data_IF_757336437293
#
_entry.id   IF_757336437293
#
_cell.length_a   1.000
_cell.length_b   1.000
_cell.length_c   1.000
_cell.angle_alpha   90.00
_cell.angle_beta   90.00
_cell.angle_gamma   90.00
#
_symmetry.space_group_name_H-M   'P 1'
#
loop_
_entity.id
_entity.type
_entity.pdbx_description
1 polymer ?
#
# COMPACT_ATOMS: atom_id res chain seq x y z
N UNK A 1 20.96 20.21 11.99
CA UNK A 1 20.49 20.22 10.30
C UNK A 1 19.20 18.85 10.36
N UNK A 2 18.00 19.30 10.25
CA UNK A 2 17.25 18.97 10.03
C UNK A 2 16.79 18.24 8.39
N UNK A 3 16.85 16.47 8.16
CA UNK A 3 17.01 16.09 7.05
C UNK A 3 15.99 16.39 6.61
N UNK A 4 16.00 17.30 5.36
CA UNK A 4 15.01 17.90 4.46
C UNK A 4 14.44 16.69 3.57
N UNK A 5 13.49 16.36 3.65
CA UNK A 5 12.43 15.46 2.93
C UNK A 5 12.24 16.20 1.49
N UNK A 6 12.76 15.13 0.39
CA UNK A 6 12.69 15.41 -1.61
C UNK A 6 11.23 15.08 -2.02
N UNK A 7 10.91 15.72 -2.77
CA UNK A 7 9.30 15.14 -3.25
C UNK A 7 9.20 15.63 -4.86
N UNK A 8 9.63 14.49 -5.78
CA UNK A 8 9.50 14.44 -6.96
C UNK A 8 8.19 15.15 -7.50
N UNK A 9 7.60 16.09 -8.19
CA UNK A 9 6.90 16.99 -8.93
C UNK A 9 7.32 17.12 -10.37
N UNK A 10 6.21 17.43 -11.57
CA UNK A 10 6.30 17.99 -12.43
C UNK A 10 6.48 19.83 -12.13
N UNK A 11 7.33 20.21 -13.03
CA UNK A 11 7.58 22.09 -12.34
C UNK A 11 6.03 22.93 -12.78
N UNK A 12 5.32 22.49 -13.53
CA UNK A 12 4.15 23.22 -13.79
C UNK A 12 2.89 23.03 -12.32
N UNK A 13 3.54 21.84 -11.38
CA UNK A 13 2.80 21.69 -10.42
C UNK A 13 3.36 21.71 -9.24
N UNK A 14 4.29 22.74 -9.09
CA UNK A 14 4.64 23.23 -7.63
C UNK A 14 5.15 25.34 -7.94
N UNK A 15 4.98 25.46 -7.07
CA UNK A 15 5.16 26.84 -5.98
C UNK A 15 6.27 26.88 -5.06
N UNK A 16 6.68 27.90 -4.83
CA UNK A 16 7.44 27.93 -3.48
C UNK A 16 6.45 28.55 -2.71
N UNK A 17 6.30 28.41 -1.56
CA UNK A 17 5.38 28.43 -0.19
C UNK A 17 4.08 27.06 -0.39
N UNK A 18 3.94 26.44 -1.37
CA UNK A 18 3.16 25.59 -1.60
C UNK A 18 3.61 24.27 -0.75
N UNK A 19 2.52 23.89 -0.04
CA UNK A 19 2.14 22.62 0.82
C UNK A 19 2.04 21.39 0.34
N UNK A 20 2.79 20.19 0.23
CA UNK A 20 3.11 18.95 -0.17
C UNK A 20 2.60 18.28 1.01
N UNK A 21 1.56 17.49 1.17
CA UNK A 21 0.98 16.05 1.56
C UNK A 21 1.47 14.60 1.20
N UNK A 22 2.27 14.49 2.25
CA UNK A 22 3.22 13.24 2.15
C UNK A 22 2.89 11.82 2.51
N UNK A 23 2.06 10.81 2.21
CA UNK A 23 1.71 9.72 2.69
C UNK A 23 3.23 9.01 2.81
N UNK A 24 3.53 8.66 4.25
CA UNK A 24 4.93 8.33 4.23
C UNK A 24 5.03 6.48 4.11
N UNK A 25 4.07 5.84 4.60
CA UNK A 25 4.11 4.63 4.60
C UNK A 25 2.76 3.95 4.38
N UNK A 26 2.53 3.40 3.11
CA UNK A 26 0.97 3.06 2.79
C UNK A 26 0.95 1.61 2.96
N UNK A 27 2.06 0.61 4.12
CA UNK A 27 1.56 -0.30 4.08
C UNK A 27 1.30 0.11 6.33
N UNK A 28 1.97 0.96 6.54
CA UNK A 28 1.55 1.36 8.14
C UNK A 28 -0.13 1.53 7.62
N UNK A 29 -0.59 2.44 6.69
CA UNK A 29 -2.24 2.78 6.41
C UNK A 29 -2.91 1.63 6.52
N UNK A 30 -2.40 0.81 5.62
CA UNK A 30 -2.86 -1.04 5.41
C UNK A 30 -3.01 -1.43 6.82
N UNK A 31 -1.96 -1.48 7.65
CA UNK A 31 -2.21 -1.86 9.13
C UNK A 31 -3.50 -1.40 10.19
N UNK A 32 -3.36 0.08 9.79
CA UNK A 32 -4.37 0.59 10.74
C UNK A 32 -5.74 -0.26 10.10
N UNK A 33 -5.97 -0.07 8.89
CA UNK A 33 -7.34 -0.59 8.52
C UNK A 33 -7.40 -2.20 8.91
N UNK A 34 -6.61 -2.40 8.67
CA UNK A 34 -6.86 -4.24 9.34
C UNK A 34 -7.48 -4.08 10.91
N UNK A 35 -6.62 -3.54 11.89
CA UNK A 35 -6.68 -3.45 12.91
C UNK A 35 -7.57 -3.23 13.76
N UNK A 36 -8.05 -1.90 12.99
CA UNK A 36 -9.54 -1.28 12.90
C UNK A 36 -11.12 -2.33 12.46
N UNK A 37 -10.40 -2.94 11.44
CA UNK A 37 -11.64 -3.96 10.96
C UNK A 37 -11.71 -5.50 11.67
N UNK A 38 -10.84 -5.55 12.85
CA UNK A 38 -10.42 -6.49 13.87
C UNK A 38 -11.03 -5.97 14.45
N UNK A 39 -10.74 -4.69 15.37
CA UNK A 39 -11.77 -4.40 16.50
C UNK A 39 -13.05 -4.09 16.08
N UNK A 40 -14.14 -4.10 14.68
CA UNK A 40 -15.26 -4.01 14.40
C UNK A 40 -15.43 -5.93 14.79
N UNK A 41 -14.46 -6.93 14.78
CA UNK A 41 -15.16 -7.88 14.77
C UNK A 41 -15.07 -8.60 12.85
N UNK A 42 -14.89 -7.74 12.25
CA UNK A 42 -14.66 -7.94 10.92
C UNK A 42 -13.33 -9.04 10.65
N UNK A 43 -13.13 -10.09 11.52
CA UNK A 43 -11.46 -10.56 11.48
C UNK A 43 -11.75 -11.35 10.39
N UNK A 44 -12.71 -12.30 9.54
CA UNK A 44 -12.79 -13.00 8.62
C UNK A 44 -12.61 -12.15 7.37
N UNK A 45 -12.32 -11.17 7.25
CA UNK A 45 -11.97 -10.01 6.25
C UNK A 45 -10.91 -10.28 6.09
N UNK A 46 -9.79 -9.64 7.11
CA UNK A 46 -8.57 -9.72 7.36
C UNK A 46 -7.87 -11.26 7.27
N UNK A 47 -8.26 -12.32 7.92
CA UNK A 47 -7.98 -13.54 7.75
C UNK A 47 -8.14 -14.04 5.59
N UNK A 48 -9.41 -13.83 5.53
CA UNK A 48 -9.43 -13.84 4.20
C UNK A 48 -8.00 -13.37 3.30
N UNK A 49 -8.04 -11.91 3.32
CA UNK A 49 -6.91 -10.91 3.12
C UNK A 49 -5.58 -11.84 2.92
N UNK A 50 -5.32 -12.31 3.87
CA UNK A 50 -3.63 -12.97 4.15
C UNK A 50 -3.43 -14.32 3.45
N UNK A 51 -4.33 -15.28 3.45
CA UNK A 51 -4.70 -16.82 3.02
C UNK A 51 -3.47 -17.04 1.65
N UNK A 52 -3.81 -15.81 0.74
CA UNK A 52 -2.98 -16.44 -0.19
C UNK A 52 -1.20 -15.78 0.16
N UNK A 53 -0.89 -15.31 0.53
CA UNK A 53 0.77 -15.08 0.74
C UNK A 53 1.22 -15.53 2.12
N UNK A 54 0.33 -16.26 2.59
CA UNK A 54 0.52 -16.77 3.86
C UNK A 54 0.75 -18.14 2.91
N UNK A 55 -0.20 -18.94 2.29
CA UNK A 55 -0.32 -20.41 1.75
C UNK A 55 0.99 -20.06 0.88
N UNK A 56 1.22 -18.79 0.00
CA UNK A 56 2.41 -18.52 -1.08
C UNK A 56 4.09 -19.01 -0.42
N UNK A 57 3.91 -18.43 0.68
CA UNK A 57 4.88 -18.56 1.81
C UNK A 57 5.24 -20.24 2.24
N UNK A 58 4.45 -20.63 2.58
CA UNK A 58 4.91 -22.30 3.03
C UNK A 58 4.80 -23.00 1.65
N UNK A 59 4.40 -23.00 0.47
CA UNK A 59 4.54 -23.41 -0.71
C UNK A 59 5.95 -23.10 -1.22
N UNK A 60 6.71 -21.73 -0.77
CA UNK A 60 7.85 -21.63 -0.81
C UNK A 60 8.87 -22.21 0.10
N UNK A 61 9.00 -22.33 0.74
CA UNK A 61 9.54 -23.03 2.05
C UNK A 61 9.46 -24.76 1.45
N UNK A 62 8.66 -24.62 1.41
CA UNK A 62 8.47 -26.30 0.89
C UNK A 62 9.16 -26.70 -0.23
N UNK A 63 8.86 -25.96 -1.58
CA UNK A 63 9.61 -26.48 -2.79
C UNK A 63 11.16 -25.62 -2.76
N UNK A 64 11.28 -25.16 -1.61
CA UNK A 64 12.75 -24.24 -1.97
C UNK A 64 13.10 -23.51 -3.08
N UNK A 65 12.10 -23.00 -4.05
CA UNK A 65 11.42 -22.04 -4.77
C UNK A 65 13.15 -21.03 -4.99
N UNK A 66 13.58 -20.53 -5.61
CA UNK A 66 14.73 -19.02 -5.78
C UNK A 66 13.59 -18.22 -6.34
N UNK A 67 13.70 -16.63 -6.49
CA UNK A 67 12.74 -16.00 -7.13
C UNK A 67 12.87 -16.36 -8.73
N UNK A 68 13.80 -16.70 -9.36
CA UNK A 68 14.05 -17.10 -10.70
C UNK A 68 12.97 -18.52 -10.89
N UNK A 69 13.07 -19.48 -10.14
CA UNK A 69 12.19 -20.41 -10.33
C UNK A 69 10.74 -20.30 -10.27
N UNK A 70 10.16 -18.87 -9.26
CA UNK A 70 9.02 -19.05 -9.11
C UNK A 70 8.48 -18.26 -10.24
N UNK A 71 9.26 -17.18 -10.67
CA UNK A 71 9.26 -16.32 -11.89
C UNK A 71 8.74 -17.21 -12.90
N UNK A 72 10.02 -18.00 -13.18
CA UNK A 72 9.28 -19.00 -14.48
C UNK A 72 8.12 -19.85 -14.15
N UNK A 73 8.01 -20.05 -13.13
CA UNK A 73 6.67 -21.16 -12.68
C UNK A 73 4.90 -20.13 -12.88
N UNK A 74 5.26 -19.29 -12.55
CA UNK A 74 3.84 -17.93 -11.95
C UNK A 74 3.20 -17.78 -13.95
N UNK A 75 5.20 -17.35 -14.41
CA UNK A 75 5.00 -16.88 -16.02
C UNK A 75 4.19 -17.96 -16.93
N UNK A 76 4.60 -19.58 -16.82
CA UNK A 76 4.56 -20.79 -17.38
C UNK A 76 2.48 -20.77 -16.75
N UNK A 77 1.99 -20.54 -15.73
CA UNK A 77 0.48 -20.62 -15.61
C UNK A 77 -0.07 -19.15 -15.73
N UNK A 78 0.70 -18.45 -16.78
CA UNK A 78 0.02 -17.36 -17.56
C UNK A 78 0.19 -16.00 -16.72
N UNK A 79 0.72 -15.94 -15.55
CA UNK A 79 0.95 -14.37 -15.16
C UNK A 79 1.96 -13.27 -16.43
N UNK A 80 1.13 -12.21 -16.36
CA UNK A 80 1.43 -11.44 -17.06
C UNK A 80 2.28 -9.85 -16.54
N UNK A 81 3.09 -10.12 -15.62
CA UNK A 81 3.95 -8.66 -14.99
C UNK A 81 4.56 -8.31 -15.81
N UNK A 82 4.91 -6.87 -15.96
CA UNK A 82 5.30 -6.40 -16.86
C UNK A 82 6.97 -5.93 -16.14
N UNK A 83 7.79 -6.45 -15.05
CA UNK A 83 8.79 -6.17 -14.45
C UNK A 83 8.94 -7.06 -13.44
N UNK A 84 10.36 -7.57 -13.23
CA UNK A 84 10.89 -8.19 -12.55
C UNK A 84 10.76 -7.85 -11.22
N UNK A 85 11.16 -6.58 -10.92
CA UNK A 85 10.45 -5.83 -9.43
C UNK A 85 9.03 -6.55 -9.19
N UNK A 86 8.13 -6.39 -10.01
CA UNK A 86 6.55 -7.25 -9.69
C UNK A 86 6.80 -9.01 -8.64
N UNK A 87 7.23 -9.38 -9.46
CA UNK A 87 7.41 -10.94 -9.60
C UNK A 87 8.50 -10.67 -7.76
N UNK A 88 9.41 -9.94 -7.51
CA UNK A 88 9.95 -9.75 -6.35
C UNK A 88 9.63 -9.51 -5.56
N UNK A 89 8.38 -8.47 -5.55
CA UNK A 89 7.30 -8.29 -4.58
C UNK A 89 6.52 -9.10 -4.36
N UNK A 90 5.90 -9.99 -4.82
CA UNK A 90 4.88 -11.12 -5.07
C UNK A 90 5.62 -12.22 -3.52
N UNK A 91 6.98 -12.82 -4.14
CA UNK A 91 7.85 -13.51 -3.61
C UNK A 91 8.15 -13.15 -2.43
N UNK A 92 8.85 -11.61 -2.07
CA UNK A 92 8.94 -11.40 -0.54
C UNK A 92 8.04 -10.63 -0.08
N UNK A 93 6.69 -11.07 -0.37
CA UNK A 93 5.63 -10.69 0.47
C UNK A 93 5.45 -9.04 0.70
N UNK A 94 6.02 -8.26 0.27
CA UNK A 94 6.16 -6.86 -0.48
C UNK A 94 4.86 -6.41 -0.49
N UNK A 95 4.42 -6.74 -1.64
CA UNK A 95 2.73 -6.81 -2.34
C UNK A 95 1.85 -7.06 -1.88
N UNK A 96 0.93 -6.65 -0.72
CA UNK A 96 -0.03 -7.48 -0.11
C UNK A 96 -1.17 -8.28 -1.15
N UNK A 97 -1.21 -7.55 -2.49
CA UNK A 97 -2.19 -8.42 -3.45
C UNK A 97 -1.60 -7.90 -4.94
N UNK A 98 -1.35 -9.06 -5.87
CA UNK A 98 -1.40 -8.65 -7.26
C UNK A 98 -2.46 -7.83 -8.03
N UNK A 99 -2.35 -6.72 -9.12
CA UNK A 99 -3.06 -5.76 -9.27
C UNK A 99 -4.13 -6.29 -9.82
N UNK A 100 -3.96 -7.54 -10.69
CA UNK A 100 -4.80 -8.05 -11.76
C UNK A 100 -5.50 -9.48 -11.48
N UNK A 101 -6.36 -10.15 -11.20
CA UNK A 101 -7.06 -11.22 -10.52
C UNK A 101 -6.68 -12.62 -11.52
N UNK A 102 -5.80 -12.28 -12.33
CA UNK A 102 -5.55 -12.95 -13.37
C UNK A 102 -4.28 -13.34 -12.83
N UNK A 103 -3.56 -12.32 -12.59
CA UNK A 103 -1.87 -12.65 -12.01
C UNK A 103 -2.11 -13.15 -10.63
N UNK A 104 -3.41 -13.24 -10.22
CA UNK A 104 -3.48 -13.78 -8.68
C UNK A 104 -3.76 -15.20 -8.96
N UNK A 105 -4.52 -15.48 -10.10
CA UNK A 105 -4.83 -16.98 -10.30
C UNK A 105 -3.41 -18.00 -11.01
N UNK A 106 -2.81 -17.05 -11.78
CA UNK A 106 -1.81 -17.58 -12.03
C UNK A 106 -0.46 -17.83 -10.78
N UNK A 107 -0.43 -17.39 -9.91
CA UNK A 107 0.06 -17.49 -8.49
C UNK A 107 -0.23 -18.82 -8.14
N UNK A 108 -1.85 -18.45 -7.34
CA UNK A 108 -2.51 -19.52 -6.63
C UNK A 108 -2.33 -21.17 -7.98
N UNK A 109 -2.03 -21.10 -9.31
CA UNK A 109 -1.86 -22.60 -10.15
C UNK A 109 -0.72 -22.87 -9.85
N UNK A 110 0.16 -22.08 -10.27
CA UNK A 110 1.95 -22.49 -9.86
C UNK A 110 2.59 -23.00 -9.38
N UNK A 111 1.54 -22.93 -8.32
CA UNK A 111 1.97 -23.88 -6.94
C UNK A 111 1.00 -24.40 -6.25
N UNK A 112 0.20 -24.70 -6.94
CA UNK A 112 -1.14 -25.78 -6.47
C UNK A 112 -1.78 -25.27 -4.73
N UNK A 113 -2.06 -24.24 -5.12
CA UNK A 113 -2.78 -23.15 -3.33
C UNK A 113 -3.92 -23.86 -2.94
N UNK A 114 -4.17 -24.96 -2.70
CA UNK A 114 -5.63 -25.81 -2.41
C UNK A 114 -6.93 -24.47 -1.85
N UNK A 115 -6.28 -24.43 -0.92
CA UNK A 115 -7.25 -23.43 -0.28
C UNK A 115 -7.68 -22.14 -0.67
N UNK A 116 -6.45 -21.74 -1.48
CA UNK A 116 -6.61 -20.44 -1.56
C UNK A 116 -7.68 -20.21 -3.11
N UNK A 117 -7.48 -21.28 -3.82
CA UNK A 117 -8.13 -22.08 -5.21
C UNK A 117 -9.64 -22.15 -4.62
N UNK A 118 -9.83 -22.86 -3.67
CA UNK A 118 -11.52 -22.92 -3.11
C UNK A 118 -11.70 -21.38 -2.83
N UNK A 119 -11.18 -20.63 -1.93
CA UNK A 119 -11.65 -19.52 -1.78
C UNK A 119 -11.24 -17.94 -2.48
N UNK A 120 -10.74 -18.11 -3.60
CA UNK A 120 -10.23 -17.60 -4.51
C UNK A 120 -11.10 -15.90 -4.86
N UNK A 121 -12.64 -15.78 -4.60
CA UNK A 121 -13.57 -14.67 -4.69
C UNK A 121 -13.07 -14.47 -3.72
N UNK A 122 -13.36 -14.63 -2.66
CA UNK A 122 -13.34 -14.14 -1.59
C UNK A 122 -11.67 -13.67 -0.51
N UNK A 123 -10.85 -14.62 -1.19
CA UNK A 123 -9.30 -13.57 -1.34
C UNK A 123 -8.91 -12.12 -1.89
N UNK A 124 -10.31 -12.57 -3.07
CA UNK A 124 -9.62 -11.17 -4.18
C UNK A 124 -10.56 -10.29 -3.39
N UNK A 125 -11.78 -10.51 -3.21
CA UNK A 125 -12.74 -9.55 -2.82
C UNK A 125 -12.23 -8.75 -1.07
N UNK A 126 -11.70 -9.20 -0.36
CA UNK A 126 -11.20 -9.20 0.92
C UNK A 126 -10.07 -8.22 0.87
N UNK A 127 -9.34 -8.34 -0.07
CA UNK A 127 -7.98 -7.23 -0.57
C UNK A 127 -8.20 -6.15 -1.12
N UNK A 128 -9.41 -6.31 -2.06
CA UNK A 128 -10.03 -5.14 -2.53
C UNK A 128 -10.68 -4.57 -1.42
N UNK A 129 -11.51 -5.01 -0.49
CA UNK A 129 -12.19 -3.90 0.14
C UNK A 129 -10.80 -3.39 1.01
N UNK A 130 -10.34 -4.24 1.95
CA UNK A 130 -9.21 -3.21 2.28
C UNK A 130 -8.43 -2.29 1.54
N UNK A 131 -8.20 -2.26 0.24
CA UNK A 131 -7.75 -1.52 -0.74
C UNK A 131 -8.69 -0.37 -0.99
N UNK A 132 -9.94 -0.52 -0.53
CA UNK A 132 -10.89 0.59 -1.00
C UNK A 132 -11.11 1.29 0.41
N UNK A 133 -10.69 0.47 1.22
CA UNK A 133 -11.37 2.04 2.82
C UNK A 133 -9.85 2.60 3.11
N UNK A 134 -8.56 1.85 2.43
CA UNK A 134 -7.14 2.49 2.74
C UNK A 134 -7.18 3.96 1.69
N UNK A 135 -7.68 3.76 0.48
CA UNK A 135 -7.87 4.87 -0.45
C UNK A 135 -8.28 6.15 -0.14
N UNK A 136 -9.63 5.84 0.83
CA UNK A 136 -10.43 6.77 1.23
C UNK A 136 -9.79 7.16 2.56
N UNK A 137 -9.60 6.71 3.14
CA UNK A 137 -8.65 7.11 4.65
C UNK A 137 -7.43 8.06 4.09
N UNK A 138 -6.60 7.51 3.20
CA UNK A 138 -5.52 8.54 2.44
C UNK A 138 -6.43 9.55 1.89
N UNK A 139 -7.23 9.61 1.52
CA UNK A 139 -7.90 10.74 0.30
C UNK A 139 -8.09 11.88 1.70
N UNK A 140 -8.69 11.17 2.91
CA UNK A 140 -9.31 12.12 3.96
C UNK A 140 -8.47 12.53 4.88
N UNK A 141 -7.32 12.18 5.37
CA UNK A 141 -5.82 12.39 5.65
C UNK A 141 -5.67 13.45 5.12
N UNK A 142 -5.25 13.67 3.52
CA UNK A 142 -4.76 14.10 2.96
C UNK A 142 -5.30 15.56 2.62
N UNK A 143 -6.66 15.59 2.50
CA UNK A 143 -7.79 16.71 3.02
C UNK A 143 -7.68 17.85 4.46
N UNK A 144 -7.92 16.67 5.04
CA UNK A 144 -7.27 17.06 6.51
C UNK A 144 -6.37 18.05 6.86
N UNK A 145 -4.71 17.59 6.15
CA UNK A 145 -3.63 18.07 6.15
C UNK A 145 -3.52 19.59 5.11
N UNK A 146 -4.78 19.10 4.40
CA UNK A 146 -4.84 20.38 3.07
C UNK A 146 -5.85 21.60 3.85
N UNK A 147 -6.55 20.84 4.60
CA UNK A 147 -7.70 21.96 5.10
C UNK A 147 -7.92 21.91 6.10
N UNK A 148 -7.12 21.81 7.02
CA UNK A 148 -6.58 22.45 8.69
C UNK A 148 -6.69 23.92 8.52
N UNK A 149 -7.09 25.08 7.04
CA UNK A 149 -7.18 26.22 7.14
C UNK A 149 -8.70 26.19 6.70
N UNK A 150 -9.68 25.54 5.72
CA UNK A 150 -11.21 25.50 5.86
C UNK A 150 -11.82 25.45 6.97
N UNK A 151 -12.86 26.90 6.55
CA UNK A 151 -13.61 26.07 7.68
C UNK A 151 -14.86 25.40 8.01
N UNK A 152 -13.98 23.86 7.90
CA UNK A 152 -14.91 22.65 7.94
C UNK A 152 -15.79 22.53 9.20
N UNK A 153 -17.05 22.11 9.23
CA UNK A 153 -17.52 21.56 10.30
C UNK A 153 -16.36 20.54 11.62
N UNK A 154 -15.76 20.68 12.53
CA UNK A 154 -14.54 19.87 12.88
C UNK A 154 -15.90 18.48 13.40
N UNK A 155 -17.18 18.80 13.49
CA UNK A 155 -18.11 17.79 14.38
C UNK A 155 -18.62 16.81 12.91
N UNK A 156 -18.19 16.99 11.46
CA UNK A 156 -18.37 16.18 10.45
C UNK A 156 -17.88 14.83 10.54
N UNK A 157 -18.21 13.40 10.62
CA UNK A 157 -17.16 12.89 11.08
C UNK A 157 -17.40 11.80 9.38
N UNK A 158 -16.33 11.61 8.32
CA UNK A 158 -16.66 11.29 7.36
C UNK A 158 -16.46 9.46 7.25
N UNK A 159 -17.70 9.32 6.59
CA UNK A 159 -18.04 8.01 6.40
C UNK A 159 -16.87 7.77 5.21
N UNK A 160 -16.12 6.51 5.71
CA UNK A 160 -14.83 6.00 4.72
C UNK A 160 -15.95 4.87 3.75
N UNK A 161 -16.56 3.29 4.14
CA UNK A 161 -17.38 2.66 4.00
C UNK A 161 -18.87 2.55 4.35
N UNK A 162 -19.88 2.70 3.71
CA UNK A 162 -21.14 2.61 4.18
C UNK A 162 -21.68 1.40 4.80
N UNK A 163 -21.39 0.33 3.78
CA UNK A 163 -21.62 -1.12 4.55
C UNK A 163 -20.91 -1.18 5.91
N UNK A 164 -20.07 -0.99 5.92
CA UNK A 164 -19.12 -1.53 7.16
C UNK A 164 -19.28 -0.36 8.42
N UNK A 165 -20.44 1.20 7.99
CA UNK A 165 -19.95 1.92 9.19
C UNK A 165 -18.65 1.98 9.64
N UNK A 166 -17.72 2.23 8.23
CA UNK A 166 -16.35 2.74 8.77
C UNK A 166 -16.16 4.58 8.49
N UNK A 167 -15.85 5.08 9.75
CA UNK A 167 -15.60 6.70 9.54
C UNK A 167 -14.53 6.95 9.91
N UNK A 168 -13.77 8.09 9.36
CA UNK A 168 -12.86 8.80 9.42
C UNK A 168 -11.85 9.13 11.18
N UNK A 169 -13.01 8.90 12.12
CA UNK A 169 -12.64 9.08 13.30
C UNK A 169 -12.16 8.08 14.06
N UNK A 170 -12.58 6.92 13.34
CA UNK A 170 -12.11 5.82 13.92
C UNK A 170 -10.86 5.46 13.96
N UNK A 171 -9.66 6.45 12.79
CA UNK A 171 -8.51 5.73 12.52
C UNK A 171 -7.46 6.80 13.32
N UNK A 172 -6.70 6.29 14.22
CA UNK A 172 -5.64 7.54 14.60
C UNK A 172 -4.58 7.66 13.72
N UNK A 173 -5.06 8.78 13.01
CA UNK A 173 -3.82 9.51 12.09
C UNK A 173 -2.12 9.20 12.21
N UNK A 174 -1.76 8.81 13.59
CA UNK A 174 -0.46 7.86 13.93
C UNK A 174 -0.12 6.62 13.56
N UNK A 175 0.95 5.89 13.48
CA UNK A 175 1.34 4.51 12.98
C UNK A 175 1.72 4.21 14.72
N UNK A 176 2.04 2.43 14.89
CA UNK A 176 2.38 2.18 15.84
C UNK A 176 3.80 2.63 16.76
N UNK A 177 4.44 3.06 15.82
CA UNK A 177 5.18 4.16 16.47
C UNK A 177 5.10 5.59 16.97
N UNK A 178 3.90 5.51 16.62
CA UNK A 178 3.52 7.16 16.72
C UNK A 178 3.66 8.57 16.00
N UNK A 179 4.29 8.08 15.04
CA UNK A 179 4.52 8.88 13.58
C UNK A 179 3.12 8.76 12.79
N UNK A 180 3.21 10.20 12.42
CA UNK A 180 1.87 10.14 11.40
C UNK A 180 1.72 9.73 10.14
N UNK A 181 1.22 9.19 9.87
CA UNK A 181 0.53 8.69 8.65
C UNK A 181 0.83 9.29 7.08
N UNK A 182 0.74 10.67 7.75
CA UNK A 182 0.40 11.65 6.70
C UNK A 182 1.34 12.65 7.30
N UNK A 183 2.18 13.40 6.59
CA UNK A 183 3.10 14.82 6.90
C UNK A 183 2.67 15.53 6.08
N UNK A 184 2.51 16.39 6.60
CA UNK A 184 2.92 18.21 5.99
C UNK A 184 3.92 18.82 5.48
N UNK A 185 4.52 18.96 4.41
CA UNK A 185 5.71 19.97 4.49
C UNK A 185 5.36 21.11 3.67
N UNK A 186 6.28 22.22 3.90
CA UNK A 186 5.82 23.60 2.99
C UNK A 186 7.25 23.54 2.44
N UNK A 187 7.17 23.77 0.92
CA UNK A 187 8.47 23.80 -0.06
C UNK A 187 9.01 25.13 -0.13
N UNK A 188 10.28 25.07 0.67
CA UNK A 188 11.26 26.37 0.92
C UNK A 188 11.83 26.80 -0.43
N UNK A 189 12.47 25.75 -1.05
CA UNK A 189 13.29 25.88 -1.86
C UNK A 189 12.69 25.13 -3.52
N UNK A 190 12.77 25.92 -4.70
CA UNK A 190 12.62 25.23 -5.60
C UNK A 190 14.01 25.53 -6.43
N UNK A 191 14.61 24.16 -6.81
CA UNK A 191 15.46 24.18 -7.64
C UNK A 191 15.27 23.35 -9.30
N UNK A 192 15.08 24.19 -10.10
CA UNK A 192 14.89 24.29 -11.50
C UNK A 192 16.30 23.79 -12.04
N UNK A 193 16.54 23.19 -13.39
CA UNK A 193 17.86 22.98 -13.64
C UNK A 193 18.69 22.15 -12.92
N UNK A 194 18.27 20.93 -12.73
CA UNK A 194 19.59 19.53 -11.82
C UNK A 194 19.76 19.18 -13.31
N UNK A 195 20.81 18.78 -13.81
CA UNK A 195 20.99 18.01 -14.82
C UNK A 195 21.85 16.70 -13.62
N UNK A 196 21.02 15.73 -13.27
CA UNK A 196 21.04 14.28 -12.85
C UNK A 196 21.83 13.15 -14.02
N UNK A 197 22.86 12.37 -13.88
CA UNK A 197 22.33 11.29 -14.46
C UNK A 197 21.58 10.46 -13.77
N UNK A 198 21.03 9.86 -14.90
CA UNK A 198 19.19 9.21 -14.03
C UNK A 198 19.63 7.87 -13.55
N UNK A 199 20.32 7.51 -12.94
CA UNK A 199 21.28 6.78 -11.62
C UNK A 199 21.41 7.65 -10.32
N UNK A 200 20.63 8.94 -10.16
CA UNK A 200 21.25 9.69 -8.76
C UNK A 200 19.58 9.90 -8.67
N UNK A 201 18.75 9.29 -9.05
CA UNK A 201 17.20 9.50 -8.63
C UNK A 201 16.96 8.17 -6.98
N UNK A 202 17.94 9.02 -6.21
CA UNK A 202 17.89 8.50 -4.53
C UNK A 202 16.30 7.43 -4.45
N UNK A 203 16.75 6.11 -4.12
CA UNK A 203 16.15 5.29 -3.77
C UNK A 203 14.82 6.03 -2.43
N UNK A 204 13.39 6.01 -2.53
CA UNK A 204 12.82 6.39 -1.38
C UNK A 204 12.74 5.68 0.26
N UNK A 205 13.72 5.18 0.07
CA UNK A 205 14.04 4.20 1.39
C UNK A 205 15.75 4.30 1.42
N UNK A 206 16.82 4.52 2.27
CA UNK A 206 17.55 3.79 2.70
C UNK A 206 17.11 2.59 2.79
N UNK A 207 18.00 1.64 2.05
CA UNK A 207 18.27 0.02 2.68
C UNK A 207 19.61 0.57 3.80
N UNK A 208 19.20 0.30 4.98
CA UNK A 208 20.17 0.17 6.10
C UNK A 208 20.93 -1.12 5.67
N UNK A 209 22.17 -0.46 5.78
CA UNK A 209 23.65 -1.84 5.73
C UNK A 209 23.35 -1.71 7.12
#
# INVERSE_FOLDING_TARGET
>A
MGEGTTVEKKLSDVKSGERVVLVRDYQAVRQVVEDHLMNMGEIDIVVRAHMWHQQLDIELEDSGDSLYEFREKVEAAGATASSEGTFEGWYTGEVNMPRSKANLRAIVDAYDMEEVAEHFNDVWDANWKIRKIKREVVKQLKRQAADALADHDPNEDIVLHDDLDVRLSDFNPTDHEGRALVEQHTIQTVVSDIERPVSYVGKWRQRSD
#
